data_IF_553541984609
#
_entry.id   IF_553541984609
#
_cell.length_a   1.000
_cell.length_b   1.000
_cell.length_c   1.000
_cell.angle_alpha   90.00
_cell.angle_beta   90.00
_cell.angle_gamma   90.00
#
_symmetry.space_group_name_H-M   'P 1'
#
loop_
_entity.id
_entity.type
_entity.pdbx_description
1 polymer ?
#
# COMPACT_ATOMS: atom_id res chain seq x y z
N UNK A 1 10.88 16.06 -64.79
CA UNK A 1 9.98 15.90 -64.46
C UNK A 1 9.88 15.44 -62.95
N UNK A 2 10.55 15.67 -61.62
CA UNK A 2 10.68 14.75 -60.59
C UNK A 2 9.15 15.02 -59.92
N UNK A 3 8.48 13.70 -59.93
CA UNK A 3 7.22 13.26 -59.16
C UNK A 3 7.72 13.55 -57.25
N UNK A 4 7.79 13.84 -57.09
CA UNK A 4 7.67 13.64 -55.19
C UNK A 4 6.71 12.96 -54.56
N UNK A 5 7.19 11.75 -54.26
CA UNK A 5 6.57 10.88 -53.30
C UNK A 5 5.86 11.43 -51.94
N UNK A 6 4.29 10.79 -52.26
CA UNK A 6 3.06 10.97 -51.37
C UNK A 6 3.70 10.18 -50.10
N UNK A 7 4.31 11.55 -48.82
CA UNK A 7 4.60 11.14 -47.41
C UNK A 7 3.43 10.66 -46.68
N UNK A 8 2.44 9.41 -47.06
CA UNK A 8 1.56 9.03 -45.96
C UNK A 8 2.09 8.89 -44.40
N UNK A 9 1.30 10.16 -44.12
CA UNK A 9 2.19 10.04 -42.56
C UNK A 9 0.88 8.87 -42.07
N UNK A 10 1.20 7.71 -41.71
CA UNK A 10 1.04 6.54 -41.24
C UNK A 10 0.43 7.10 -39.90
N UNK A 11 -1.26 6.55 -39.75
CA UNK A 11 -2.12 6.42 -38.88
C UNK A 11 -1.40 5.65 -37.55
N UNK A 12 -0.96 6.54 -37.08
CA UNK A 12 0.01 5.97 -35.67
C UNK A 12 -0.87 4.42 -34.81
N UNK A 13 -0.84 3.70 -35.19
CA UNK A 13 -1.48 2.30 -34.27
C UNK A 13 -1.50 2.84 -33.08
N UNK A 14 -3.36 2.67 -32.75
CA UNK A 14 -4.11 2.89 -31.42
C UNK A 14 -3.36 2.26 -30.24
N UNK A 15 -3.39 1.58 -31.03
CA UNK A 15 -2.05 0.00 -29.73
C UNK A 15 -0.64 0.64 -29.22
N UNK A 16 -0.16 1.47 -30.45
CA UNK A 16 0.84 2.37 -30.31
C UNK A 16 1.04 2.51 -29.29
N UNK A 17 0.69 3.69 -29.26
CA UNK A 17 0.01 5.13 -28.27
C UNK A 17 -0.41 4.36 -26.99
N UNK A 18 -1.55 3.55 -26.69
CA UNK A 18 -1.53 3.03 -25.96
C UNK A 18 -0.17 2.14 -24.56
N UNK A 19 0.53 2.03 -25.95
CA UNK A 19 1.90 1.23 -25.15
C UNK A 19 2.64 1.82 -24.51
N UNK A 20 2.80 3.40 -25.22
CA UNK A 20 3.92 4.21 -24.90
C UNK A 20 2.92 4.81 -23.78
N UNK A 21 1.71 5.30 -23.52
CA UNK A 21 0.96 5.45 -22.38
C UNK A 21 1.76 4.92 -21.26
N UNK A 22 2.34 6.10 -20.35
CA UNK A 22 2.91 5.69 -18.89
C UNK A 22 4.37 5.11 -18.78
N UNK A 23 4.78 5.13 -20.25
CA UNK A 23 6.36 5.30 -20.41
C UNK A 23 6.99 6.41 -20.28
N UNK A 24 8.37 6.88 -19.76
CA UNK A 24 9.29 7.77 -18.90
C UNK A 24 8.84 9.08 -20.40
N UNK A 25 9.31 8.66 -21.64
CA UNK A 25 9.01 9.11 -22.64
C UNK A 25 7.46 9.70 -23.36
N UNK A 26 6.51 9.34 -22.68
CA UNK A 26 5.34 9.82 -22.79
C UNK A 26 5.02 11.01 -22.29
N UNK A 27 4.81 12.57 -22.50
CA UNK A 27 4.98 13.79 -21.76
C UNK A 27 3.66 14.09 -21.83
N UNK A 28 2.68 14.75 -21.34
CA UNK A 28 1.56 15.24 -21.31
C UNK A 28 1.37 16.20 -23.01
N UNK A 29 2.42 16.38 -23.28
CA UNK A 29 2.38 17.08 -24.82
C UNK A 29 1.92 16.00 -25.74
N UNK A 30 2.42 14.92 -25.54
CA UNK A 30 2.12 13.63 -26.15
C UNK A 30 0.19 13.46 -26.68
N UNK A 31 -0.24 13.66 -25.70
CA UNK A 31 -1.79 13.67 -25.33
C UNK A 31 -2.50 14.94 -26.16
N UNK A 32 -1.84 15.82 -26.53
CA UNK A 32 -1.91 17.30 -27.45
C UNK A 32 -2.26 15.93 -28.81
N UNK A 33 -1.17 15.20 -29.43
CA UNK A 33 -0.58 14.32 -30.45
C UNK A 33 -2.10 13.48 -30.92
N UNK A 34 -3.01 13.43 -29.84
CA UNK A 34 -4.08 12.09 -30.34
C UNK A 34 -4.79 12.86 -31.73
N UNK A 35 -4.89 12.24 -32.37
CA UNK A 35 -6.16 12.42 -33.47
C UNK A 35 -7.41 13.02 -32.82
N UNK A 36 -7.97 14.22 -32.99
CA UNK A 36 -8.90 14.54 -32.66
C UNK A 36 -10.11 14.06 -33.83
N UNK A 37 -10.93 12.90 -33.32
CA UNK A 37 -11.81 12.16 -33.41
C UNK A 37 -12.52 13.45 -34.20
N UNK A 38 -13.06 13.50 -35.51
CA UNK A 38 -14.25 14.65 -35.79
C UNK A 38 -15.84 14.47 -35.21
N UNK A 39 -15.97 13.30 -34.67
CA UNK A 39 -16.96 12.69 -34.18
C UNK A 39 -16.98 12.49 -32.56
N UNK A 40 -17.99 13.42 -32.11
CA UNK A 40 -17.96 13.03 -30.54
C UNK A 40 -18.39 11.65 -29.99
N UNK A 41 -17.33 10.98 -30.06
CA UNK A 41 -17.49 9.60 -29.39
C UNK A 41 -16.26 9.46 -28.46
N UNK A 42 -16.56 9.25 -27.45
CA UNK A 42 -15.40 9.07 -26.31
C UNK A 42 -14.27 8.43 -26.59
N UNK A 43 -13.48 8.64 -26.68
CA UNK A 43 -12.05 7.73 -26.65
C UNK A 43 -12.26 7.44 -24.88
N UNK A 44 -12.08 5.99 -25.34
CA UNK A 44 -12.30 5.30 -24.28
C UNK A 44 -11.88 5.28 -23.18
N UNK A 45 -13.14 5.07 -22.01
CA UNK A 45 -13.64 5.50 -20.86
C UNK A 45 -12.26 5.60 -19.41
N UNK A 46 -11.11 5.42 -19.67
CA UNK A 46 -9.93 5.34 -19.74
C UNK A 46 -9.30 7.05 -19.74
N UNK A 47 -9.75 7.63 -20.95
CA UNK A 47 -9.02 8.55 -21.38
C UNK A 47 -9.62 10.30 -20.56
N UNK A 48 -9.51 11.18 -20.00
CA UNK A 48 -10.12 12.16 -19.70
C UNK A 48 -10.34 12.89 -21.09
N UNK A 49 -11.19 13.55 -21.39
CA UNK A 49 -11.64 14.48 -22.73
C UNK A 49 -10.65 15.48 -22.79
N UNK A 50 -10.25 15.13 -23.92
CA UNK A 50 -8.70 16.15 -24.81
C UNK A 50 -9.22 17.79 -24.35
N UNK A 51 -10.27 18.20 -24.35
CA UNK A 51 -10.82 19.45 -23.69
C UNK A 51 -10.81 19.18 -22.32
N UNK A 52 -10.77 18.73 -21.46
CA UNK A 52 -10.56 18.36 -19.79
C UNK A 52 -9.06 18.77 -19.44
N UNK A 53 -8.41 18.12 -20.24
CA UNK A 53 -6.96 18.11 -19.84
C UNK A 53 -6.48 19.65 -20.43
N UNK A 54 -7.03 19.94 -21.58
CA UNK A 54 -6.32 21.25 -21.95
C UNK A 54 -6.71 22.33 -21.13
N UNK A 55 -8.09 22.41 -20.87
CA UNK A 55 -9.10 22.97 -19.75
C UNK A 55 -8.21 23.11 -18.07
N UNK A 56 -7.61 21.91 -17.71
CA UNK A 56 -6.60 22.01 -16.50
C UNK A 56 -5.49 22.33 -16.63
N UNK A 57 -4.54 22.48 -17.80
CA UNK A 57 -3.32 22.71 -18.31
C UNK A 57 -3.46 24.48 -18.05
N UNK A 58 -5.24 25.19 -18.67
CA UNK A 58 -4.54 26.48 -19.11
C UNK A 58 -5.09 26.96 -17.67
N UNK A 59 -6.02 26.10 -17.07
CA UNK A 59 -6.12 26.72 -15.15
C UNK A 59 -5.24 27.16 -14.59
N UNK A 60 -4.22 25.60 -14.58
CA UNK A 60 -3.28 25.80 -13.74
C UNK A 60 -1.90 26.81 -14.21
N UNK A 61 -1.90 26.81 -15.87
CA UNK A 61 -1.15 27.78 -16.45
C UNK A 61 -1.67 29.20 -15.72
N UNK A 62 -2.86 29.74 -16.09
CA UNK A 62 -3.58 30.94 -15.62
C UNK A 62 -3.67 31.44 -14.33
N UNK A 63 -3.46 30.29 -13.32
CA UNK A 63 -2.99 30.36 -11.75
C UNK A 63 -1.66 30.68 -11.61
N UNK A 64 -0.44 30.12 -12.26
CA UNK A 64 0.83 30.64 -11.98
C UNK A 64 1.32 32.16 -12.44
N UNK A 65 0.47 32.46 -13.83
CA UNK A 65 0.71 34.00 -14.45
C UNK A 65 -0.13 34.95 -13.38
N UNK A 66 -1.27 34.56 -12.73
CA UNK A 66 -1.87 35.37 -12.04
C UNK A 66 -1.85 35.46 -10.72
N UNK A 67 -0.59 36.32 -9.49
CA UNK A 67 -0.42 35.75 -8.15
C UNK A 67 -1.13 36.75 -7.32
N UNK A 68 -1.85 37.03 -7.53
CA UNK A 68 -2.67 38.53 -6.63
C UNK A 68 -4.06 38.15 -6.12
N UNK A 69 -4.59 37.05 -6.19
CA UNK A 69 -6.24 37.13 -5.58
C UNK A 69 -6.57 35.61 -4.77
N UNK A 70 -7.43 35.97 -3.43
CA UNK A 70 -7.52 34.47 -3.13
C UNK A 70 -8.46 33.94 -3.48
N UNK A 71 -9.86 34.22 -4.43
CA UNK A 71 -10.53 33.24 -5.37
C UNK A 71 -10.31 32.31 -5.94
N UNK A 72 -8.60 32.48 -6.16
CA UNK A 72 -7.66 32.06 -7.29
C UNK A 72 -6.57 30.86 -6.26
N UNK A 73 -6.64 31.22 -5.37
CA UNK A 73 -5.84 29.92 -4.45
C UNK A 73 -6.39 28.48 -4.32
N UNK A 74 -7.89 28.82 -4.51
CA UNK A 74 -8.18 27.43 -4.89
C UNK A 74 -8.54 26.98 -5.73
N UNK A 75 -8.86 27.36 -6.63
CA UNK A 75 -8.50 26.89 -8.33
C UNK A 75 -7.12 26.16 -8.86
N UNK A 76 -5.99 27.00 -8.18
CA UNK A 76 -4.73 26.46 -8.36
C UNK A 76 -4.81 25.42 -7.59
N UNK A 77 -4.69 25.17 -6.28
CA UNK A 77 -5.28 23.85 -5.06
C UNK A 77 -5.71 22.97 -5.96
N UNK A 78 -7.06 22.83 -6.57
CA UNK A 78 -7.83 22.29 -7.18
C UNK A 78 -7.08 21.56 -8.45
N UNK A 79 -7.10 22.55 -10.03
CA UNK A 79 -6.67 21.98 -10.59
C UNK A 79 -5.00 21.56 -10.80
N UNK A 80 -4.62 21.55 -9.96
CA UNK A 80 -2.96 20.99 -9.67
C UNK A 80 -3.50 19.42 -9.02
N UNK A 81 -3.61 19.45 -7.95
CA UNK A 81 -4.35 17.88 -7.68
C UNK A 81 -5.17 17.32 -8.59
N UNK A 82 -6.00 17.59 -9.59
CA UNK A 82 -6.79 17.11 -10.33
C UNK A 82 -6.01 16.74 -11.34
N UNK A 83 -5.08 17.25 -11.78
CA UNK A 83 -4.42 17.39 -13.18
C UNK A 83 -3.17 16.08 -13.01
N UNK A 84 -2.50 16.30 -11.60
CA UNK A 84 -1.94 14.94 -10.57
C UNK A 84 -2.78 13.79 -11.01
N UNK A 85 -4.03 13.79 -10.65
CA UNK A 85 -4.63 12.59 -10.52
C UNK A 85 -4.97 12.28 -11.64
N UNK A 86 -4.91 12.84 -12.76
CA UNK A 86 -4.71 12.42 -14.28
C UNK A 86 -3.83 11.72 -14.70
N UNK A 87 -2.57 12.54 -14.35
CA UNK A 87 -1.10 11.97 -14.65
C UNK A 87 -1.24 10.15 -13.84
N UNK A 88 -1.60 10.14 -12.40
CA UNK A 88 -1.57 9.14 -12.14
C UNK A 88 -2.19 7.82 -12.68
N UNK A 89 -3.50 7.92 -13.36
CA UNK A 89 -4.40 7.65 -13.97
C UNK A 89 -3.70 6.72 -15.35
N UNK A 90 -3.05 7.55 -15.78
CA UNK A 90 -2.11 6.96 -16.95
C UNK A 90 -0.77 6.78 -16.57
N UNK A 91 -0.21 6.51 -15.38
CA UNK A 91 0.85 5.76 -15.13
C UNK A 91 2.03 6.76 -14.83
N UNK A 92 1.65 8.00 -15.18
CA UNK A 92 2.90 8.77 -15.34
C UNK A 92 3.10 9.62 -13.91
N UNK A 93 3.84 8.74 -13.04
CA UNK A 93 4.42 8.86 -11.50
C UNK A 93 4.83 9.49 -11.17
N UNK A 94 5.99 9.77 -11.97
CA UNK A 94 7.09 10.82 -11.51
C UNK A 94 6.80 12.34 -11.97
N UNK A 95 6.00 12.66 -13.11
CA UNK A 95 5.64 13.64 -13.62
C UNK A 95 4.71 14.16 -12.70
N UNK A 96 3.62 13.03 -12.06
CA UNK A 96 2.40 13.63 -11.19
C UNK A 96 3.33 13.90 -9.59
N UNK A 97 4.18 13.11 -9.43
CA UNK A 97 5.20 13.69 -7.97
C UNK A 97 6.28 14.98 -8.04
N UNK A 98 6.28 15.28 -9.26
CA UNK A 98 6.83 16.80 -9.71
C UNK A 98 5.98 17.97 -9.24
N UNK A 99 4.56 17.48 -9.82
CA UNK A 99 3.52 18.15 -9.43
C UNK A 99 3.13 18.58 -8.71
N UNK A 100 3.15 17.65 -7.48
CA UNK A 100 2.69 17.55 -6.41
C UNK A 100 3.91 18.19 -5.30
N UNK A 101 5.12 17.69 -5.78
CA UNK A 101 6.07 18.29 -4.91
C UNK A 101 6.14 20.44 -5.62
N UNK A 102 5.95 20.48 -6.15
CA UNK A 102 5.75 22.17 -6.44
C UNK A 102 4.30 22.55 -5.70
N UNK A 103 3.15 21.90 -5.73
CA UNK A 103 2.18 21.31 -4.82
C UNK A 103 2.44 22.10 -3.51
N UNK A 104 3.52 21.43 -2.90
CA UNK A 104 3.58 21.32 -1.46
C UNK A 104 4.79 22.64 -1.34
N UNK A 105 5.49 22.89 -2.26
CA UNK A 105 6.17 24.21 -1.74
C UNK A 105 5.85 25.33 -1.50
N UNK A 106 4.71 25.22 -2.61
CA UNK A 106 3.57 26.52 -2.36
C UNK A 106 1.59 26.67 -1.32
N UNK A 107 2.06 24.96 -0.96
CA UNK A 107 1.64 24.96 0.70
C UNK A 107 2.56 25.28 2.00
N UNK A 108 3.62 25.22 1.59
CA UNK A 108 4.38 25.43 2.70
C UNK A 108 4.59 26.79 2.75
N UNK A 109 4.65 27.94 1.87
CA UNK A 109 4.50 29.28 1.76
C UNK A 109 3.01 29.80 2.31
N UNK A 110 1.78 29.32 1.83
CA UNK A 110 0.13 29.38 2.27
C UNK A 110 0.27 29.36 3.61
N UNK A 111 0.65 28.13 4.20
CA UNK A 111 0.38 27.83 5.76
C UNK A 111 1.04 28.59 6.78
N UNK A 112 1.87 29.74 6.36
CA UNK A 112 3.03 31.01 7.12
C UNK A 112 1.92 32.15 7.10
N UNK A 113 0.74 32.13 6.23
CA UNK A 113 0.07 33.37 5.95
C UNK A 113 -1.40 33.32 6.48
N UNK A 114 -1.52 32.37 6.62
CA UNK A 114 -3.37 32.00 7.47
C UNK A 114 -3.57 30.30 6.96
N UNK A 115 -4.11 29.59 7.83
CA UNK A 115 -4.93 28.32 7.33
C UNK A 115 -5.94 28.57 7.49
N UNK A 116 -6.49 28.06 6.32
CA UNK A 116 -8.02 27.64 5.80
C UNK A 116 -8.57 26.38 5.55
N UNK A 117 -9.91 25.82 5.71
CA UNK A 117 -9.91 24.74 5.75
C UNK A 117 -10.04 23.84 4.34
N UNK A 118 -10.15 24.84 3.32
CA UNK A 118 -10.11 24.41 1.87
C UNK A 118 -8.60 23.74 1.46
N UNK A 119 -7.57 24.45 2.07
CA UNK A 119 -6.22 24.57 2.36
C UNK A 119 -5.76 22.70 3.05
N UNK A 120 -6.23 22.68 4.24
CA UNK A 120 -6.22 21.52 4.45
C UNK A 120 -6.59 20.36 3.91
N UNK A 121 -7.91 20.00 3.06
CA UNK A 121 -8.22 19.70 2.48
C UNK A 121 -7.35 18.98 1.03
N UNK A 122 -6.85 20.04 0.47
CA UNK A 122 -5.73 19.90 -0.52
C UNK A 122 -4.67 18.89 -0.04
N UNK A 123 -4.21 19.60 1.00
CA UNK A 123 -2.79 18.80 1.20
C UNK A 123 -3.16 17.38 1.25
N UNK A 124 -4.39 16.79 2.10
CA UNK A 124 -4.86 15.05 2.53
C UNK A 124 -4.79 15.00 1.49
N UNK A 125 -5.80 15.52 0.35
CA UNK A 125 -5.75 14.98 -1.22
C UNK A 125 -4.10 14.85 -1.70
N UNK A 126 -3.07 15.97 -1.82
CA UNK A 126 -1.74 15.79 -2.01
C UNK A 126 -1.47 14.40 -1.64
N UNK A 127 -1.22 14.66 -0.01
CA UNK A 127 -0.34 12.97 0.73
C UNK A 127 -0.92 12.07 0.25
N UNK A 128 -1.98 11.52 0.02
CA UNK A 128 -2.26 10.50 -0.70
C UNK A 128 -1.73 10.37 -1.89
N UNK A 129 -1.78 10.71 -3.40
CA UNK A 129 -1.34 10.95 -4.30
C UNK A 129 -0.43 10.95 -4.53
N UNK A 130 0.60 11.55 -3.28
CA UNK A 130 1.97 11.59 -3.73
C UNK A 130 2.55 9.75 -2.76
N UNK A 131 1.76 9.42 -1.95
CA UNK A 131 2.10 8.57 -0.64
C UNK A 131 1.70 6.98 -2.26
N UNK A 132 1.11 7.20 -2.97
CA UNK A 132 0.32 6.22 -4.20
C UNK A 132 1.50 6.33 -5.43
N UNK A 133 1.86 7.64 -5.80
CA UNK A 133 2.89 7.85 -6.70
C UNK A 133 4.43 7.25 -6.15
N UNK A 134 4.50 7.39 -5.17
CA UNK A 134 6.20 6.61 -4.26
C UNK A 134 6.38 5.22 -3.86
N UNK A 135 4.70 4.98 -3.72
CA UNK A 135 4.86 3.58 -3.83
C UNK A 135 4.98 2.85 -5.24
N UNK A 136 4.42 3.51 -6.32
CA UNK A 136 4.67 2.79 -7.91
C UNK A 136 6.33 2.95 -8.05
N UNK A 137 6.44 4.19 -8.08
CA UNK A 137 8.03 4.44 -8.23
C UNK A 137 8.83 4.00 -7.18
N UNK A 138 8.46 3.09 -6.16
CA UNK A 138 9.34 2.20 -5.51
C UNK A 138 9.56 1.00 -5.90
N UNK A 139 8.17 0.59 -6.97
CA UNK A 139 8.09 -0.96 -7.31
C UNK A 139 9.13 -1.52 -8.15
N UNK A 140 8.70 -0.27 -9.36
CA UNK A 140 10.07 0.16 -10.32
C UNK A 140 11.54 0.11 -10.17
N UNK A 141 11.83 0.51 -8.87
CA UNK A 141 13.11 0.95 -8.23
C UNK A 141 14.27 0.15 -8.47
N UNK A 142 15.06 -0.12 -8.54
CA UNK A 142 16.17 -1.12 -9.28
C UNK A 142 17.26 -0.87 -7.86
N UNK A 143 17.56 0.31 -7.62
CA UNK A 143 18.35 0.39 -6.98
C UNK A 143 17.60 0.53 -5.05
N UNK A 144 18.14 -0.52 -3.92
CA UNK A 144 17.53 -1.27 -3.17
C UNK A 144 17.27 -0.08 -1.76
N UNK A 145 18.24 1.36 -2.29
CA UNK A 145 18.49 2.01 -1.13
C UNK A 145 17.30 3.02 -1.48
N UNK A 146 16.89 3.56 -2.56
CA UNK A 146 16.42 4.50 -3.35
C UNK A 146 14.92 4.03 -2.77
N UNK A 147 14.76 2.55 -3.40
CA UNK A 147 13.13 1.90 -3.24
C UNK A 147 13.00 1.99 -1.46
N UNK A 148 14.05 1.75 -0.72
CA UNK A 148 13.92 1.57 0.84
C UNK A 148 13.42 3.24 1.16
N UNK A 149 14.00 4.57 0.03
CA UNK A 149 13.73 5.75 1.20
C UNK A 149 12.21 5.85 0.32
N UNK A 150 11.53 5.78 -0.89
CA UNK A 150 10.90 5.65 -1.41
C UNK A 150 9.69 5.01 -0.31
N UNK A 151 9.60 4.32 -0.13
CA UNK A 151 8.67 3.62 0.25
C UNK A 151 8.68 4.15 2.25
N UNK A 152 9.38 4.54 2.77
CA UNK A 152 9.46 4.86 3.81
C UNK A 152 8.28 6.26 3.74
N UNK A 153 8.49 7.19 2.93
CA UNK A 153 7.95 8.49 2.52
C UNK A 153 7.02 7.43 2.18
N UNK A 154 6.44 7.23 1.16
CA UNK A 154 4.98 6.52 0.65
C UNK A 154 4.59 6.41 1.94
N UNK A 155 5.00 5.56 3.24
CA UNK A 155 4.42 5.25 4.31
C UNK A 155 4.09 6.59 5.03
N UNK A 156 4.82 7.84 5.35
CA UNK A 156 4.85 8.40 6.36
C UNK A 156 3.60 9.65 5.29
N UNK A 157 3.52 9.82 3.69
CA UNK A 157 2.18 10.29 2.96
C UNK A 157 1.00 9.68 3.21
N UNK A 158 0.99 8.53 3.19
CA UNK A 158 -0.34 7.99 3.53
C UNK A 158 -0.89 7.69 5.12
N UNK A 159 -0.03 7.80 6.19
CA UNK A 159 -0.56 8.21 7.66
C UNK A 159 -0.91 9.25 7.47
N UNK A 160 0.05 10.65 7.22
CA UNK A 160 -0.54 12.01 7.14
C UNK A 160 -1.77 12.08 6.16
N UNK A 161 -1.71 11.59 5.21
CA UNK A 161 -3.31 11.88 4.62
C UNK A 161 -4.18 10.86 5.36
N UNK A 162 -4.28 10.08 6.39
CA UNK A 162 -5.26 9.36 7.06
C UNK A 162 -5.42 10.26 8.62
N UNK A 163 -4.65 10.87 9.00
CA UNK A 163 -4.68 11.72 9.93
C UNK A 163 -5.77 12.97 10.66
N UNK A 164 -6.51 13.97 8.87
CA UNK A 164 -7.17 14.92 9.56
C UNK A 164 -8.62 13.99 9.39
N UNK A 165 -9.40 14.95 9.73
CA UNK A 165 -11.41 14.84 10.06
C UNK A 165 -11.42 14.76 8.98
N UNK A 166 -11.10 15.82 7.70
CA UNK A 166 -11.95 15.66 6.31
C UNK A 166 -11.29 14.99 5.52
N UNK A 167 -10.36 14.00 6.05
CA UNK A 167 -9.58 12.88 5.31
C UNK A 167 -10.94 12.18 4.10
N UNK A 168 -11.65 11.67 5.09
CA UNK A 168 -13.01 10.93 3.83
C UNK A 168 -13.79 11.57 2.85
N UNK A 169 -13.61 12.61 2.72
CA UNK A 169 -13.64 14.00 1.96
C UNK A 169 -12.73 14.28 1.21
N UNK A 170 -11.81 14.90 1.38
CA UNK A 170 -10.89 15.16 0.40
C UNK A 170 -10.53 13.60 -0.15
N UNK A 171 -10.65 12.26 -0.09
CA UNK A 171 -9.74 11.04 -0.55
C UNK A 171 -10.81 10.66 -1.43
N UNK A 172 -12.09 11.03 -1.10
CA UNK A 172 -13.53 10.40 -1.86
C UNK A 172 -13.34 10.32 -3.37
N UNK A 173 -12.65 11.15 -4.11
CA UNK A 173 -12.82 11.32 -5.42
C UNK A 173 -11.75 11.01 -6.49
N UNK A 174 -10.72 10.14 -5.67
CA UNK A 174 -9.32 9.27 -6.25
C UNK A 174 -9.54 8.00 -6.63
N UNK A 175 -11.00 7.40 -5.75
CA UNK A 175 -11.12 6.04 -6.30
C UNK A 175 -10.73 5.17 -7.33
N UNK A 176 -10.90 6.14 -8.83
CA UNK A 176 -10.62 5.67 -9.80
C UNK A 176 -9.28 5.53 -10.29
N UNK A 177 -8.14 6.56 -9.41
CA UNK A 177 -6.96 6.62 -9.89
C UNK A 177 -6.17 5.84 -8.63
N UNK A 178 -6.54 5.85 -7.13
CA UNK A 178 -5.91 4.97 -7.24
C UNK A 178 -6.01 3.51 -6.20
N UNK A 179 -7.45 3.33 -6.40
CA UNK A 179 -8.30 1.95 -6.66
C UNK A 179 -8.95 2.33 -4.78
N UNK A 180 -8.65 2.86 -4.32
CA UNK A 180 -9.43 3.25 -3.10
C UNK A 180 -10.83 3.34 -2.50
N UNK A 181 -11.65 2.22 -2.38
CA UNK A 181 -13.33 2.80 -2.45
C UNK A 181 -13.64 1.87 -0.93
N UNK A 182 -14.00 3.14 -0.58
CA UNK A 182 -15.11 2.31 0.59
C UNK A 182 -16.76 2.39 0.01
N UNK A 183 -17.20 1.10 0.86
CA UNK A 183 -18.37 1.33 0.08
C UNK A 183 -19.47 1.42 1.37
N UNK A 184 -20.14 2.45 0.95
CA UNK A 184 -21.44 3.22 2.16
C UNK A 184 -20.63 4.55 2.82
N UNK A 185 -21.29 5.19 3.93
CA UNK A 185 -20.89 5.82 4.69
C UNK A 185 -20.46 5.44 6.14
N UNK A 186 -18.97 5.85 6.45
CA UNK A 186 -18.66 5.21 7.76
C UNK A 186 -19.32 6.31 8.72
N UNK A 187 -19.50 5.88 9.59
CA UNK A 187 -20.63 6.61 10.81
C UNK A 187 -19.49 6.57 11.76
N UNK A 188 -17.59 6.98 11.68
CA UNK A 188 -17.02 7.51 12.46
C UNK A 188 -15.45 7.43 12.06
N UNK A 189 -14.49 7.96 12.15
CA UNK A 189 -13.24 8.38 11.52
C UNK A 189 -12.66 7.35 11.47
N UNK A 190 -12.72 6.59 13.22
CA UNK A 190 -11.96 5.27 13.51
C UNK A 190 -12.10 4.11 12.79
N UNK A 191 -13.33 3.97 11.93
CA UNK A 191 -13.90 3.15 10.59
C UNK A 191 -13.35 3.19 9.67
N UNK A 192 -13.23 4.16 9.34
CA UNK A 192 -13.03 4.65 7.81
C UNK A 192 -11.66 4.22 8.04
N UNK A 193 -10.86 4.83 9.01
CA UNK A 193 -9.42 4.57 8.94
C UNK A 193 -8.84 3.20 9.19
N UNK A 194 -9.99 2.25 9.77
CA UNK A 194 -9.54 0.97 9.70
C UNK A 194 -9.87 0.41 8.45
N UNK A 195 -10.94 0.92 7.60
CA UNK A 195 -10.33 0.69 5.63
C UNK A 195 -9.31 1.02 4.57
N UNK A 196 -9.34 2.60 5.73
CA UNK A 196 -8.14 3.02 4.66
C UNK A 196 -6.86 2.13 5.17
N UNK A 197 -6.39 1.71 5.72
CA UNK A 197 -5.63 1.32 6.41
C UNK A 197 -5.27 -0.67 5.70
N UNK A 198 -6.57 -1.05 5.86
CA UNK A 198 -6.74 -2.39 5.60
C UNK A 198 -6.03 -2.14 3.66
N UNK A 199 -7.10 -1.16 3.13
CA UNK A 199 -6.45 -0.74 1.27
C UNK A 199 -5.32 -0.54 1.42
N UNK A 200 -4.47 0.33 2.51
CA UNK A 200 -3.26 0.77 1.80
C UNK A 200 -1.91 -0.70 2.57
N UNK A 201 -2.40 -1.67 3.16
CA UNK A 201 -1.86 -3.23 3.74
C UNK A 201 -1.71 -3.77 2.20
N UNK A 202 -2.88 -4.00 1.71
CA UNK A 202 -3.12 -4.64 0.44
C UNK A 202 -2.54 -4.01 -0.60
N UNK A 203 -2.17 -3.00 -0.97
CA UNK A 203 -1.95 -2.54 -2.12
C UNK A 203 -0.05 -2.33 -1.33
N UNK A 204 0.03 -2.34 -0.74
CA UNK A 204 1.59 -2.25 -0.28
C UNK A 204 2.04 -4.09 -0.31
N UNK A 205 1.47 -4.77 0.29
CA UNK A 205 1.31 -6.62 -0.12
C UNK A 205 1.01 -6.62 -1.57
N UNK A 206 0.55 -5.94 -2.68
CA UNK A 206 0.80 -6.11 -4.16
C UNK A 206 1.76 -5.60 -4.89
N UNK A 207 2.68 -4.85 -4.27
CA UNK A 207 3.89 -4.28 -4.61
C UNK A 207 4.99 -4.53 -4.26
N UNK A 208 5.07 -6.00 -3.33
CA UNK A 208 6.33 -6.68 -2.04
C UNK A 208 6.65 -5.75 -1.19
N UNK A 209 5.93 -5.00 -0.40
CA UNK A 209 6.71 -3.90 -0.12
C UNK A 209 6.27 -4.21 1.55
N UNK A 210 6.38 -5.36 2.14
CA UNK A 210 6.42 -6.02 2.87
C UNK A 210 6.17 -5.13 4.72
N UNK A 211 7.12 -4.49 4.71
CA UNK A 211 7.51 -3.55 5.49
C UNK A 211 6.47 -2.22 5.67
N UNK A 212 5.74 -1.67 4.84
CA UNK A 212 4.80 -1.04 4.68
C UNK A 212 3.37 -1.37 5.06
N UNK A 213 3.37 -3.04 4.31
CA UNK A 213 2.13 -3.76 4.74
C UNK A 213 2.00 -3.77 6.02
N UNK A 214 3.15 -4.72 7.06
CA UNK A 214 3.02 -4.56 8.19
C UNK A 214 2.59 -3.27 8.92
N UNK A 215 3.04 -2.27 8.85
CA UNK A 215 2.67 -0.97 9.71
C UNK A 215 1.70 -0.84 9.05
N UNK A 216 1.01 -0.82 8.32
CA UNK A 216 -0.77 -0.36 8.03
C UNK A 216 -1.34 -1.90 8.61
N UNK A 217 -1.03 -2.83 8.90
CA UNK A 217 -1.77 -4.28 9.45
C UNK A 217 -1.97 -3.82 11.00
N UNK A 218 -0.72 -2.92 12.11
CA UNK A 218 -0.86 -2.72 12.74
C UNK A 218 -1.92 -1.68 12.97
N UNK A 219 -1.50 -0.41 12.56
CA UNK A 219 -2.76 1.03 12.42
C UNK A 219 -4.20 0.40 12.31
N UNK A 220 -4.56 -0.59 11.15
CA UNK A 220 -5.58 -1.32 11.25
C UNK A 220 -5.97 -1.72 12.99
N UNK A 221 -4.80 -2.95 13.49
CA UNK A 221 -5.36 -3.29 14.17
C UNK A 221 -5.88 -2.11 15.68
N UNK A 222 -5.35 -1.33 15.92
CA UNK A 222 -5.24 -0.01 16.53
C UNK A 222 -6.65 1.07 16.36
N UNK A 223 -7.17 0.92 15.08
CA UNK A 223 -8.35 1.38 14.58
C UNK A 223 -9.32 0.35 15.09
N UNK A 224 -9.32 -0.87 15.00
CA UNK A 224 -10.27 -1.70 15.58
C UNK A 224 -10.22 -1.56 17.43
N UNK A 225 -9.43 -1.58 17.78
CA UNK A 225 -9.30 -1.30 19.68
C UNK A 225 -10.30 0.38 19.99
N UNK A 226 -9.58 1.26 18.98
CA UNK A 226 -10.58 2.29 19.16
C UNK A 226 -11.78 2.39 18.75
N UNK A 227 -12.21 1.59 17.81
CA UNK A 227 -13.68 1.48 18.04
C UNK A 227 -14.55 0.81 19.03
N UNK A 228 -13.47 -0.59 19.32
CA UNK A 228 -14.47 -1.15 20.83
C UNK A 228 -14.31 -0.36 22.18
N UNK A 229 -13.43 0.59 22.18
CA UNK A 229 -13.75 1.62 22.97
C UNK A 229 -14.68 2.51 23.13
N UNK A 230 -15.31 3.15 22.03
CA UNK A 230 -16.25 3.90 21.53
C UNK A 230 -17.49 3.43 21.79
N UNK A 231 -17.76 1.78 21.27
CA UNK A 231 -19.25 1.20 21.59
C UNK A 231 -19.93 0.45 22.45
N UNK A 232 -19.37 0.74 23.78
CA UNK A 232 -19.79 0.33 25.11
C UNK A 232 -19.99 -0.81 25.41
N UNK A 233 -19.49 -2.18 24.50
CA UNK A 233 -20.09 -3.77 24.42
C UNK A 233 -21.20 -3.45 23.87
N UNK A 234 -22.10 -2.53 22.72
CA UNK A 234 -22.98 -2.76 21.38
C UNK A 234 -21.74 -3.62 20.37
N UNK A 235 -22.57 -4.67 19.72
CA UNK A 235 -22.28 -5.14 18.40
C UNK A 235 -22.07 -4.09 17.37
N UNK A 236 -21.08 -3.59 16.93
CA UNK A 236 -20.70 -2.63 15.81
C UNK A 236 -22.01 -3.11 14.50
N UNK A 237 -23.03 -2.91 14.52
CA UNK A 237 -24.31 -3.19 13.62
C UNK A 237 -23.33 -2.97 12.17
N UNK A 238 -22.12 -2.45 11.95
CA UNK A 238 -21.99 -1.97 10.51
C UNK A 238 -20.36 -3.31 9.75
N UNK A 239 -20.15 -3.72 10.78
CA UNK A 239 -18.73 -4.67 10.40
C UNK A 239 -19.18 -6.15 9.96
N UNK A 240 -18.56 -6.32 8.92
CA UNK A 240 -19.18 -7.29 8.86
C UNK A 240 -18.42 -8.90 9.26
N UNK A 241 -18.21 -8.75 10.01
CA UNK A 241 -17.64 -10.23 10.93
C UNK A 241 -17.11 -9.06 12.72
N UNK A 242 -16.90 -10.17 13.25
CA UNK A 242 -16.79 -9.97 14.39
C UNK A 242 -15.43 -9.23 15.31
N UNK A 243 -15.24 -8.42 15.59
CA UNK A 243 -13.81 -7.92 16.13
C UNK A 243 -12.94 -8.81 16.27
N UNK A 244 -12.98 -10.29 16.43
CA UNK A 244 -12.57 -11.52 17.12
C UNK A 244 -11.92 -12.03 15.87
N UNK A 245 -12.61 -11.66 14.67
CA UNK A 245 -12.30 -12.45 13.59
C UNK A 245 -11.11 -11.65 12.84
N UNK A 246 -11.82 -10.28 13.14
CA UNK A 246 -10.63 -8.88 12.14
C UNK A 246 -9.59 -8.94 12.52
N UNK A 247 -9.23 -8.88 14.02
CA UNK A 247 -8.46 -8.69 14.69
C UNK A 247 -7.51 -10.41 14.48
N UNK A 248 -7.81 -11.46 14.31
CA UNK A 248 -7.35 -12.52 14.00
C UNK A 248 -6.65 -12.59 12.66
N UNK A 249 -7.40 -12.31 11.60
CA UNK A 249 -6.68 -11.98 10.12
C UNK A 249 -5.85 -11.02 10.45
N UNK A 250 -5.74 -9.74 10.53
CA UNK A 250 -4.91 -8.98 10.56
C UNK A 250 -3.70 -9.33 12.26
N UNK A 251 -3.73 -9.95 12.50
CA UNK A 251 -2.14 -10.52 13.19
C UNK A 251 -1.68 -11.85 12.29
N UNK A 252 -2.62 -12.03 11.15
CA UNK A 252 -2.02 -13.44 10.68
C UNK A 252 -1.39 -12.82 9.48
N UNK A 253 -1.58 -11.17 9.05
CA UNK A 253 -0.92 -10.84 7.89
C UNK A 253 0.22 -10.27 8.63
N UNK A 254 0.26 -9.36 10.40
CA UNK A 254 1.49 -9.02 10.95
C UNK A 254 2.39 -10.12 10.32
N UNK A 255 1.80 -11.56 11.31
CA UNK A 255 2.82 -12.15 11.34
C UNK A 255 3.70 -12.70 10.06
N UNK A 256 2.22 -12.66 8.73
CA UNK A 256 2.87 -13.19 7.25
C UNK A 256 4.37 -12.10 6.96
N UNK A 257 3.88 -10.94 7.26
CA UNK A 257 5.03 -9.79 6.78
C UNK A 257 6.43 -10.04 7.98
N UNK A 258 6.22 -10.03 8.89
CA UNK A 258 7.32 -9.92 9.99
C UNK A 258 8.06 -11.06 9.64
N UNK A 259 7.48 -12.55 9.05
CA UNK A 259 8.05 -13.83 8.98
C UNK A 259 8.94 -13.46 7.58
N UNK A 260 8.61 -13.08 6.59
CA UNK A 260 8.97 -13.01 5.10
C UNK A 260 10.14 -11.97 5.31
N UNK A 261 9.88 -10.97 6.41
CA UNK A 261 11.10 -9.69 6.65
C UNK A 261 12.47 -10.86 7.41
N UNK A 262 12.46 -11.99 8.03
CA UNK A 262 12.60 -12.59 9.14
C UNK A 262 12.96 -11.90 10.24
N UNK A 263 12.04 -11.39 10.41
CA UNK A 263 11.90 -10.67 11.96
C UNK A 263 11.17 -11.68 13.13
N UNK A 264 12.15 -12.52 13.39
CA UNK A 264 11.42 -13.70 14.04
C UNK A 264 11.03 -13.44 15.49
N UNK A 265 11.86 -12.52 16.20
CA UNK A 265 10.60 -12.03 17.02
C UNK A 265 9.09 -11.62 16.92
N UNK A 266 9.54 -10.53 16.13
CA UNK A 266 7.74 -9.93 15.50
C UNK A 266 7.09 -10.80 14.92
N UNK A 267 7.25 -11.90 14.41
CA UNK A 267 6.09 -12.85 13.98
C UNK A 267 5.71 -13.92 15.17
N UNK A 268 6.49 -13.60 15.83
CA UNK A 268 6.21 -14.66 17.06
C UNK A 268 5.30 -13.60 17.99
N UNK A 269 5.50 -12.17 18.29
CA UNK A 269 4.43 -11.35 19.20
C UNK A 269 3.41 -11.33 18.31
N UNK A 270 3.19 -11.38 16.91
CA UNK A 270 2.35 -11.86 16.14
C UNK A 270 0.98 -12.44 16.50
N UNK A 271 1.90 -14.20 16.67
CA UNK A 271 1.22 -15.32 17.01
C UNK A 271 1.03 -15.29 18.47
N UNK A 272 1.11 -14.73 19.50
CA UNK A 272 1.00 -14.40 21.12
C UNK A 272 -0.12 -13.69 20.57
N UNK A 273 0.15 -12.41 20.04
CA UNK A 273 -1.14 -11.15 20.16
C UNK A 273 -2.62 -11.91 19.29
N UNK A 274 -2.37 -12.62 18.58
CA UNK A 274 -3.86 -13.41 17.87
C UNK A 274 -4.29 -13.87 18.79
N UNK A 275 -6.36 -12.81 19.14
CA UNK A 275 -7.36 -13.65 19.96
C UNK A 275 -8.07 -14.84 19.00
N UNK A 276 -7.72 -14.98 17.44
CA UNK A 276 -8.48 -16.20 17.28
C UNK A 276 -7.04 -17.36 17.13
N UNK A 277 -7.65 -18.82 18.13
CA UNK A 277 -7.46 -20.39 18.18
C UNK A 277 -6.72 -20.74 17.54
N UNK A 278 -7.87 -20.68 16.36
CA UNK A 278 -7.54 -21.33 14.95
C UNK A 278 -6.13 -20.67 13.97
N UNK A 279 -6.31 -19.69 13.64
CA UNK A 279 -5.17 -18.61 13.59
C UNK A 279 -3.94 -18.47 14.09
N UNK A 280 -4.42 -18.72 15.23
CA UNK A 280 -2.76 -18.80 15.96
C UNK A 280 -2.25 -19.92 15.70
N UNK A 281 -2.90 -20.73 15.78
CA UNK A 281 -2.55 -22.25 15.55
C UNK A 281 -1.68 -22.52 13.81
N UNK A 282 -2.42 -22.18 13.03
CA UNK A 282 -2.08 -21.87 11.47
C UNK A 282 -0.76 -21.14 11.21
N UNK A 283 -0.95 -20.12 12.20
CA UNK A 283 0.59 -19.49 12.46
C UNK A 283 1.38 -19.65 12.62
N UNK A 284 1.32 -20.55 14.11
CA UNK A 284 2.46 -21.07 14.56
C UNK A 284 2.98 -22.41 13.84
N UNK A 285 2.48 -23.39 13.46
CA UNK A 285 2.68 -24.28 12.70
C UNK A 285 3.65 -23.60 10.88
N UNK A 286 2.86 -22.75 10.91
CA UNK A 286 3.95 -22.11 9.70
C UNK A 286 5.62 -22.00 9.86
N UNK A 287 5.02 -20.86 11.14
CA UNK A 287 6.50 -20.36 11.81
C UNK A 287 7.50 -21.42 11.80
N UNK A 288 6.72 -22.69 12.50
CA UNK A 288 8.18 -23.29 12.73
C UNK A 288 8.56 -24.26 11.41
N UNK A 289 7.86 -24.34 10.40
CA UNK A 289 8.05 -25.33 8.95
C UNK A 289 9.19 -24.30 8.31
N UNK A 290 8.85 -22.83 8.11
CA UNK A 290 9.98 -21.92 7.66
C UNK A 290 10.94 -22.03 8.62
N UNK A 291 11.40 -21.83 9.82
CA UNK A 291 12.67 -21.81 10.29
C UNK A 291 13.26 -23.16 10.25
N UNK A 292 12.47 -24.42 10.49
CA UNK A 292 13.65 -25.34 9.69
C UNK A 292 14.07 -25.66 8.65
N UNK A 293 12.93 -25.06 7.52
CA UNK A 293 13.71 -24.79 6.45
C UNK A 293 14.69 -24.05 6.04
N UNK A 294 14.37 -22.80 6.78
CA UNK A 294 15.56 -21.73 6.73
C UNK A 294 16.71 -22.33 7.28
N UNK A 295 16.85 -23.38 8.45
CA UNK A 295 18.34 -23.97 9.06
C UNK A 295 18.63 -23.41 10.46
N UNK A 296 16.91 -22.39 10.60
CA UNK A 296 17.25 -21.55 11.73
C UNK A 296 17.11 -22.08 13.33
N UNK A 297 17.53 -23.03 13.07
CA UNK A 297 17.40 -24.20 14.73
C UNK A 297 17.62 -23.34 15.64
N UNK A 298 18.35 -22.32 15.76
CA UNK A 298 18.98 -21.67 16.69
C UNK A 298 17.91 -21.05 17.38
N UNK A 299 16.79 -19.99 16.45
CA UNK A 299 15.56 -19.45 16.94
C UNK A 299 15.36 -20.35 17.83
N UNK A 300 15.04 -21.62 17.20
CA UNK A 300 13.98 -22.43 17.97
C UNK A 300 14.52 -23.31 19.57
N UNK A 301 15.88 -23.55 19.44
CA UNK A 301 16.49 -24.36 20.44
C UNK A 301 16.98 -23.33 21.58
N UNK A 302 17.99 -22.15 21.20
CA UNK A 302 18.51 -21.45 21.84
C UNK A 302 17.52 -20.17 22.49
N UNK A 303 16.83 -20.32 23.20
CA UNK A 303 15.76 -19.59 23.93
C UNK A 303 15.54 -17.95 23.33
N UNK A 304 15.52 -17.93 21.70
CA UNK A 304 15.84 -16.57 21.43
C UNK A 304 14.00 -16.17 21.17
N UNK A 305 13.42 -17.21 21.02
CA UNK A 305 12.09 -17.30 21.67
C UNK A 305 11.93 -18.46 22.19
N UNK A 306 10.52 -17.63 22.99
CA UNK A 306 10.35 -18.26 24.78
C UNK A 306 9.09 -19.51 24.78
N UNK A 307 8.28 -19.09 23.55
CA UNK A 307 7.63 -20.35 23.30
C UNK A 307 6.24 -19.93 24.34
N UNK A 308 6.00 -19.56 24.96
CA UNK A 308 5.63 -19.30 26.33
C UNK A 308 4.07 -19.40 26.01
N UNK A 309 3.62 -20.48 26.56
CA UNK A 309 2.10 -21.13 26.71
C UNK A 309 1.98 -22.08 25.23
N UNK A 310 3.42 -21.91 24.20
CA UNK A 310 3.09 -22.88 23.19
C UNK A 310 3.96 -23.85 23.11
N UNK A 311 4.86 -24.28 23.88
CA UNK A 311 5.41 -25.00 24.00
C UNK A 311 5.37 -26.79 23.55
N UNK A 312 4.20 -27.34 24.37
CA UNK A 312 3.78 -28.31 23.80
C UNK A 312 3.14 -28.66 22.29
N UNK A 313 2.59 -27.66 21.86
CA UNK A 313 1.81 -27.02 20.03
C UNK A 313 3.63 -27.39 19.43
N UNK A 314 4.69 -26.61 20.03
CA UNK A 314 5.69 -26.20 18.97
C UNK A 314 6.71 -28.01 18.92
N UNK A 315 6.51 -28.79 20.38
CA UNK A 315 6.92 -30.14 20.12
C UNK A 315 6.24 -31.42 19.39
N UNK A 316 4.72 -30.72 19.42
CA UNK A 316 3.95 -31.77 18.66
C UNK A 316 4.27 -31.18 16.74
N UNK A 317 4.32 -30.15 16.09
CA UNK A 317 4.75 -29.80 15.10
C UNK A 317 6.23 -30.28 14.85
N UNK A 318 7.34 -30.14 15.44
CA UNK A 318 8.08 -30.89 15.58
C UNK A 318 8.63 -32.26 15.04
N UNK A 319 7.42 -32.80 16.69
CA UNK A 319 7.57 -34.42 16.19
C UNK A 319 6.61 -34.41 14.43
N UNK A 320 5.88 -34.14 14.68
CA UNK A 320 5.34 -34.39 12.72
C UNK A 320 6.24 -34.33 11.69
N UNK A 321 7.09 -32.99 11.69
CA UNK A 321 8.21 -32.74 11.13
C UNK A 321 9.27 -34.05 10.53
N UNK A 322 9.53 -34.43 12.01
CA UNK A 322 10.52 -35.26 12.02
C UNK A 322 10.17 -36.28 11.34
N UNK A 323 8.41 -37.18 11.88
CA UNK A 323 8.05 -38.52 11.53
C UNK A 323 7.99 -38.19 9.72
N UNK A 324 7.35 -37.19 9.09
CA UNK A 324 7.49 -36.89 7.80
C UNK A 324 8.91 -37.15 7.21
N UNK A 325 9.55 -37.02 7.95
CA UNK A 325 11.47 -37.31 7.36
C UNK A 325 12.03 -38.86 7.59
N UNK A 326 11.12 -39.57 8.74
CA UNK A 326 11.27 -40.70 8.84
C UNK A 326 10.73 -41.48 8.28
N UNK A 327 10.03 -40.97 7.09
CA UNK A 327 8.92 -41.85 6.09
C UNK A 327 9.82 -41.68 4.80
N UNK A 328 10.77 -40.75 4.95
CA UNK A 328 11.75 -41.00 3.68
C UNK A 328 13.14 -40.86 3.20
N UNK A 329 13.60 -41.68 4.87
CA UNK A 329 14.59 -41.70 5.09
C UNK A 329 14.62 -43.46 6.12
N UNK A 330 14.28 -44.32 5.16
CA UNK A 330 14.20 -45.73 6.11
C UNK A 330 16.10 -45.97 5.97
N UNK A 331 16.48 -46.00 7.14
CA UNK A 331 17.76 -46.46 7.79
C UNK A 331 18.73 -45.06 8.72
N UNK A 332 18.85 -44.92 9.41
CA UNK A 332 19.61 -44.20 10.27
C UNK A 332 19.94 -43.35 10.62
N UNK A 333 18.63 -43.40 11.98
CA UNK A 333 18.53 -42.08 13.27
C UNK A 333 17.90 -42.87 14.08
N UNK A 334 18.12 -43.38 15.24
CA UNK A 334 17.93 -43.80 16.37
C UNK A 334 17.29 -42.98 17.24
N UNK A 335 15.83 -42.82 17.73
CA UNK A 335 15.60 -41.82 18.85
C UNK A 335 15.59 -42.87 19.96
N UNK A 336 16.19 -43.00 21.18
CA UNK A 336 15.75 -43.50 22.75
C UNK A 336 15.34 -42.03 23.44
N UNK A 337 14.03 -42.20 23.58
CA UNK A 337 13.41 -42.01 24.53
C UNK A 337 13.68 -42.53 25.91
N UNK A 338 14.23 -41.43 26.76
CA UNK A 338 13.95 -41.23 28.36
C UNK A 338 14.61 -39.63 28.56
N UNK A 339 13.23 -39.01 29.21
CA UNK A 339 13.45 -37.55 30.21
C UNK A 339 13.86 -36.27 29.83
N UNK A 340 13.24 -35.55 30.06
CA UNK A 340 12.90 -34.01 29.54
C UNK A 340 14.22 -33.61 30.39
N UNK A 341 14.69 -32.73 29.10
CA UNK A 341 15.86 -31.55 29.26
C UNK A 341 16.75 -31.43 28.36
N UNK A 342 16.35 -30.28 27.13
CA UNK A 342 17.09 -30.11 26.38
C UNK A 342 17.51 -30.96 25.24
N UNK A 343 16.39 -30.74 24.06
CA UNK A 343 17.17 -31.44 22.65
C UNK A 343 18.44 -30.42 22.41
N UNK A 344 19.68 -31.45 22.34
CA UNK A 344 20.98 -31.53 22.08
C UNK A 344 20.91 -31.90 20.58
N UNK A 345 21.01 -31.11 19.64
CA UNK A 345 20.93 -31.47 18.05
C UNK A 345 22.16 -31.86 18.03
N UNK A 346 22.82 -32.91 18.04
CA UNK A 346 24.27 -33.58 17.40
C UNK A 346 24.42 -32.57 16.15
N UNK A 347 24.99 -31.99 15.35
CA UNK A 347 25.43 -32.11 14.14
C UNK A 347 26.38 -33.13 14.16
N UNK A 348 26.85 -33.61 12.61
CA UNK A 348 27.73 -34.42 12.42
C UNK A 348 28.77 -33.36 11.71
N UNK A 349 29.63 -33.05 11.96
CA UNK A 349 31.00 -32.18 11.32
C UNK A 349 30.81 -31.15 10.34
#
# INVERSE_FOLDING_TARGET
SYQLSSLQLGIADELSLHRKLGSSDFTLACLLDFPKSAEGDDLSPCFPSPTEVINLVRRFSSSIMCRNSVDRVDSFLGSTINLAAVLIRHGQYEAAQNLLGILETYLGYARASQTDQDTDIACLARLHLSGFCLLMLAHDEANIVLRESKVQEAIRCFFRAASGQEAPKALKKFSSETGFQISGECRSISLWRLHYYEWAMQIFEQNSMREGACQFALAALEQVDSIVDLDNGSEVEDLPETTAMIKGRLWANVFKYSLDLKNFRDAYCAIISNPDDDSKYVCLRRFIIVLCELGETKVICNGEIPFTGLVEKVEQELFWKVGAYNYHFNHNICLSSTDCHLFVFCLPG
#
